data_IF_806919192042
#
_entry.id   IF_806919192042
#
_cell.length_a   1.000
_cell.length_b   1.000
_cell.length_c   1.000
_cell.angle_alpha   90.00
_cell.angle_beta   90.00
_cell.angle_gamma   90.00
#
_symmetry.space_group_name_H-M   'P 1'
#
loop_
_entity.id
_entity.type
_entity.pdbx_description
1 polymer ?
#
# COMPACT_ATOMS: atom_id res chain seq x y z
N UNK A 1 49.47 26.33 9.82
CA UNK A 1 48.76 25.54 9.17
C UNK A 1 47.84 24.48 8.93
N UNK A 2 48.52 23.16 9.36
CA UNK A 2 48.21 21.92 9.11
C UNK A 2 47.50 22.13 11.09
N UNK A 3 47.81 22.61 12.02
CA UNK A 3 46.90 22.44 13.76
C UNK A 3 46.02 23.31 13.32
N UNK A 4 45.37 24.51 12.40
CA UNK A 4 44.31 25.05 12.42
C UNK A 4 43.01 23.97 11.52
N UNK A 5 43.57 23.64 10.41
CA UNK A 5 43.31 22.66 9.59
C UNK A 5 42.47 21.34 9.80
N UNK A 6 43.46 20.73 11.26
CA UNK A 6 43.42 19.64 11.98
C UNK A 6 42.10 19.99 12.91
N UNK A 7 41.91 21.07 13.71
CA UNK A 7 41.04 21.34 14.47
C UNK A 7 39.63 21.70 13.92
N UNK A 8 39.68 22.07 12.55
CA UNK A 8 38.34 22.52 11.46
C UNK A 8 37.61 20.99 11.52
N UNK A 9 38.55 20.33 10.92
CA UNK A 9 38.32 18.89 10.58
C UNK A 9 38.34 17.88 11.63
N UNK A 10 38.11 18.34 12.46
CA UNK A 10 37.52 17.60 14.03
C UNK A 10 36.66 18.26 14.34
N UNK A 11 36.24 19.45 14.39
CA UNK A 11 35.00 19.98 14.64
C UNK A 11 33.93 19.56 13.63
N UNK A 12 34.16 19.19 12.10
CA UNK A 12 33.34 18.75 11.45
C UNK A 12 32.54 17.65 11.64
N UNK A 13 33.90 16.48 12.00
CA UNK A 13 33.59 15.02 12.57
C UNK A 13 32.84 15.40 13.87
N UNK A 14 33.18 15.77 14.86
CA UNK A 14 32.32 16.35 15.96
C UNK A 14 30.57 16.73 15.67
N UNK A 15 30.75 17.50 14.99
CA UNK A 15 29.06 18.32 14.57
C UNK A 15 28.42 16.62 13.90
N UNK A 16 29.37 16.18 12.65
CA UNK A 16 28.75 14.89 11.85
C UNK A 16 28.14 14.13 13.07
N UNK A 17 29.18 13.63 14.29
CA UNK A 17 29.25 12.44 14.98
C UNK A 17 27.79 12.93 15.97
N UNK A 18 27.98 14.03 16.04
CA UNK A 18 26.63 14.76 16.71
C UNK A 18 24.82 14.54 15.92
N UNK A 19 25.20 14.81 14.94
CA UNK A 19 24.10 15.24 13.57
C UNK A 19 23.97 13.22 13.70
N UNK A 20 24.37 13.00 13.47
CA UNK A 20 23.91 11.09 13.41
C UNK A 20 23.31 10.49 14.98
N UNK A 21 23.90 11.39 15.64
CA UNK A 21 23.34 10.65 17.06
C UNK A 21 22.43 11.22 17.48
N UNK A 22 21.99 12.84 17.02
CA UNK A 22 20.49 13.59 17.14
C UNK A 22 19.63 12.72 16.24
N UNK A 23 20.13 12.66 14.85
CA UNK A 23 18.88 11.81 14.08
C UNK A 23 19.11 10.14 14.58
N UNK A 24 19.90 9.47 15.20
CA UNK A 24 19.53 8.20 15.93
C UNK A 24 18.72 8.11 17.13
N UNK A 25 18.54 9.34 17.75
CA UNK A 25 17.83 9.29 19.23
C UNK A 25 16.63 9.92 19.01
N UNK A 26 16.54 11.02 17.79
CA UNK A 26 15.33 11.88 18.06
C UNK A 26 14.96 11.80 15.94
N UNK A 27 15.65 11.47 15.53
CA UNK A 27 15.17 11.26 13.65
C UNK A 27 13.48 10.91 13.41
N UNK A 28 13.28 9.91 14.25
CA UNK A 28 11.36 9.92 13.94
C UNK A 28 10.64 11.49 14.53
N UNK A 29 11.12 12.22 15.64
CA UNK A 29 10.37 12.92 16.47
C UNK A 29 10.56 14.28 15.15
N UNK A 30 11.98 14.45 14.43
CA UNK A 30 12.51 15.22 13.37
C UNK A 30 11.75 15.20 11.82
N UNK A 31 11.40 14.02 12.05
CA UNK A 31 10.50 13.53 10.73
C UNK A 31 9.17 14.35 10.73
N UNK A 32 8.73 13.87 11.99
CA UNK A 32 7.38 14.39 12.62
C UNK A 32 7.23 15.61 12.01
N UNK A 33 8.35 16.58 12.91
CA UNK A 33 8.17 18.01 12.66
C UNK A 33 8.33 18.62 11.25
N UNK A 34 9.07 17.82 10.36
CA UNK A 34 9.29 17.68 8.96
C UNK A 34 8.08 17.88 8.16
N UNK A 35 7.24 16.90 8.55
CA UNK A 35 5.94 16.46 7.32
C UNK A 35 4.73 16.87 7.80
N UNK A 36 4.37 16.65 9.28
CA UNK A 36 2.88 17.36 9.74
C UNK A 36 3.18 18.50 9.33
N UNK A 37 1.46 18.98 9.01
CA UNK A 37 0.91 20.30 8.60
C UNK A 37 1.10 21.15 9.94
N UNK A 38 1.68 22.21 9.75
CA UNK A 38 1.62 23.23 10.90
C UNK A 38 0.17 23.29 10.76
N UNK A 39 -1.06 23.89 10.17
CA UNK A 39 -2.13 24.70 10.01
C UNK A 39 -3.18 23.86 10.46
N UNK A 40 -4.73 24.12 11.46
CA UNK A 40 -5.59 23.37 11.50
C UNK A 40 -6.39 22.72 10.20
N UNK A 41 -6.84 21.09 10.34
CA UNK A 41 -7.72 20.75 9.11
C UNK A 41 -9.03 21.65 8.40
N UNK A 42 -8.87 22.17 7.67
CA UNK A 42 -9.87 22.94 6.68
C UNK A 42 -10.92 21.68 6.47
N UNK A 43 -11.96 21.90 7.05
CA UNK A 43 -13.25 21.49 6.31
C UNK A 43 -13.46 21.21 4.72
N UNK A 44 -13.51 20.51 3.54
CA UNK A 44 -13.65 20.57 2.73
C UNK A 44 -15.44 20.00 2.66
N UNK A 45 -16.35 20.15 1.38
CA UNK A 45 -17.26 18.92 1.19
C UNK A 45 -16.89 18.14 0.55
N UNK A 46 -17.86 17.02 1.01
CA UNK A 46 -17.93 15.37 -0.27
C UNK A 46 -18.07 15.47 -1.32
N UNK A 47 -17.20 14.90 -1.99
CA UNK A 47 -17.17 15.34 -4.12
C UNK A 47 -18.37 14.86 -4.65
N UNK A 48 -19.04 15.36 -5.37
CA UNK A 48 -20.19 15.17 -5.75
C UNK A 48 -20.66 13.45 -6.28
N UNK A 49 -21.77 12.91 -5.82
CA UNK A 49 -22.10 11.36 -6.14
C UNK A 49 -21.63 10.84 -7.16
N UNK A 50 -21.63 12.15 -8.42
CA UNK A 50 -21.36 11.43 -9.93
C UNK A 50 -19.97 11.91 -9.94
N UNK A 51 -19.13 12.42 -9.31
CA UNK A 51 -18.15 13.08 -9.54
C UNK A 51 -16.77 11.85 -10.60
N UNK A 52 -17.14 10.24 -10.32
CA UNK A 52 -16.11 9.58 -10.73
C UNK A 52 -16.77 9.25 -11.89
N UNK A 53 -17.93 9.61 -12.50
CA UNK A 53 -18.70 9.41 -14.40
C UNK A 53 -17.30 10.26 -15.13
N UNK A 54 -16.75 10.93 -14.42
CA UNK A 54 -15.74 11.74 -14.79
C UNK A 54 -14.20 10.83 -15.19
N UNK A 55 -14.24 10.63 -16.89
CA UNK A 55 -12.67 10.22 -16.83
C UNK A 55 -11.26 10.76 -15.56
N UNK A 56 -11.23 11.88 -15.86
CA UNK A 56 -10.48 12.83 -15.42
C UNK A 56 -10.65 12.77 -13.90
N UNK A 57 -11.53 12.01 -13.32
CA UNK A 57 -11.52 11.78 -12.04
C UNK A 57 -10.43 10.34 -11.56
N UNK A 58 -10.16 9.54 -12.38
CA UNK A 58 -9.25 8.44 -12.72
C UNK A 58 -7.87 8.24 -12.81
N UNK A 59 -6.64 7.97 -12.28
CA UNK A 59 -5.31 7.44 -12.88
C UNK A 59 -5.66 6.78 -13.74
N UNK A 60 -6.16 5.47 -13.05
CA UNK A 60 -6.47 4.15 -13.89
C UNK A 60 -7.25 4.12 -14.22
N UNK A 61 -7.96 3.40 -15.53
CA UNK A 61 -9.24 3.08 -16.11
C UNK A 61 -9.04 2.37 -17.57
N UNK A 62 -9.58 1.36 -18.11
CA UNK A 62 -9.82 0.91 -18.87
C UNK A 62 -9.41 1.23 -20.17
N UNK A 63 -10.19 2.39 -20.44
CA UNK A 63 -10.63 3.45 -21.19
C UNK A 63 -9.49 4.63 -21.64
N UNK A 64 -8.90 4.64 -20.51
CA UNK A 64 -7.55 5.70 -20.67
C UNK A 64 -6.68 5.60 -20.88
N UNK A 65 -6.41 6.61 -22.52
CA UNK A 65 -5.08 6.75 -22.89
C UNK A 65 -3.89 6.85 -22.13
N UNK A 66 -2.84 6.05 -22.21
CA UNK A 66 -1.59 5.92 -21.06
C UNK A 66 -1.82 5.43 -19.31
N UNK A 67 -2.67 5.14 -19.47
CA UNK A 67 -3.32 4.22 -18.43
C UNK A 67 -1.59 3.38 -17.71
N UNK A 68 -1.34 4.44 -16.43
CA UNK A 68 0.28 3.65 -15.93
C UNK A 68 0.08 1.90 -15.57
N UNK A 69 -1.40 1.75 -15.34
CA UNK A 69 -1.54 0.46 -14.86
C UNK A 69 -1.48 -0.46 -15.92
N UNK A 70 -1.22 -0.36 -17.12
CA UNK A 70 -0.70 -1.58 -18.03
C UNK A 70 0.83 -1.20 -18.18
N UNK A 71 1.54 -0.55 -17.51
CA UNK A 71 3.02 -0.46 -17.60
C UNK A 71 3.38 -2.15 -17.52
N UNK A 72 4.18 -2.95 -17.57
CA UNK A 72 4.59 -3.69 -17.20
C UNK A 72 6.15 -3.69 -17.82
N UNK A 73 7.26 -4.54 -17.23
CA UNK A 73 8.56 -5.24 -17.23
C UNK A 73 8.58 -5.88 -18.57
N UNK A 74 9.70 -6.13 -19.49
CA UNK A 74 9.97 -6.69 -20.25
C UNK A 74 9.77 -7.79 -19.93
N UNK A 75 9.45 -8.95 -20.74
CA UNK A 75 8.98 -10.02 -20.94
C UNK A 75 7.52 -10.08 -20.51
N UNK A 76 7.06 -9.27 -19.73
CA UNK A 76 5.73 -9.08 -19.46
C UNK A 76 4.39 -8.61 -20.60
N UNK A 77 3.50 -8.81 -20.37
CA UNK A 77 2.40 -8.35 -21.31
C UNK A 77 1.19 -7.81 -20.19
N UNK A 78 -0.07 -6.87 -20.27
CA UNK A 78 -1.30 -7.06 -19.86
C UNK A 78 -1.90 -7.89 -20.47
N UNK A 79 -3.42 -8.18 -20.31
CA UNK A 79 -4.17 -8.91 -20.68
C UNK A 79 -4.74 -8.57 -22.08
N UNK A 80 -4.33 -9.36 -22.61
CA UNK A 80 -4.26 -9.24 -24.49
C UNK A 80 -6.16 -9.16 -24.83
N UNK A 81 -6.62 -9.46 -23.95
CA UNK A 81 -8.76 -9.32 -24.24
C UNK A 81 -9.17 -8.78 -23.38
N UNK A 82 -10.12 -7.86 -23.51
CA UNK A 82 -11.04 -7.21 -22.26
C UNK A 82 -11.54 -8.09 -21.40
N UNK A 83 -12.02 -7.46 -20.42
CA UNK A 83 -12.10 -8.23 -19.66
C UNK A 83 -11.90 -8.86 -18.00
N UNK A 84 -11.83 -10.29 -17.91
CA UNK A 84 -11.38 -10.64 -16.70
C UNK A 84 -11.96 -10.23 -15.34
N UNK A 85 -11.52 -9.91 -14.48
CA UNK A 85 -11.78 -9.01 -13.41
C UNK A 85 -11.62 -8.14 -13.07
N UNK A 86 -12.91 -7.28 -12.84
CA UNK A 86 -12.91 -5.61 -12.50
C UNK A 86 -11.78 -5.33 -11.11
N UNK A 87 -10.59 -4.94 -11.01
CA UNK A 87 -9.54 -4.46 -10.17
C UNK A 87 -9.63 -3.08 -9.78
N UNK A 88 -10.19 -2.61 -8.13
CA UNK A 88 -10.60 -1.31 -8.06
C UNK A 88 -8.91 -1.31 -7.31
N UNK A 89 -8.35 -0.59 -7.38
CA UNK A 89 -6.96 -0.54 -6.86
C UNK A 89 -6.85 0.96 -6.04
N UNK A 90 -6.44 0.83 -4.81
CA UNK A 90 -6.24 2.36 -3.99
C UNK A 90 -4.92 2.41 -4.04
N UNK A 91 -4.21 3.27 -4.44
CA UNK A 91 -2.71 3.76 -4.18
C UNK A 91 -2.27 4.02 -3.34
N UNK A 92 -1.33 4.16 -2.61
CA UNK A 92 -0.67 4.36 -1.13
C UNK A 92 -0.40 6.49 -1.28
N UNK A 93 0.14 6.69 -0.55
CA UNK A 93 0.13 8.35 -0.32
C UNK A 93 1.01 8.52 -0.99
N UNK A 94 0.96 9.79 -2.10
CA UNK A 94 1.81 10.31 -2.98
C UNK A 94 1.91 11.45 -2.28
N UNK A 95 0.99 12.02 -1.81
CA UNK A 95 0.79 13.40 -1.07
C UNK A 95 2.14 13.57 0.30
N UNK A 96 3.59 14.60 -0.01
CA UNK A 96 4.46 14.44 1.23
C UNK A 96 4.71 15.85 1.17
N UNK A 97 4.16 17.01 0.71
CA UNK A 97 4.18 18.40 0.92
C UNK A 97 2.83 18.54 3.07
N UNK A 98 3.85 19.74 3.64
CA UNK A 98 3.19 19.64 5.03
C UNK A 98 1.77 21.18 4.72
N UNK A 99 2.03 21.31 3.35
CA UNK A 99 1.61 22.61 3.38
C UNK A 99 -0.11 22.53 3.75
N UNK A 100 -0.40 21.14 3.52
CA UNK A 100 -2.02 20.93 4.13
C UNK A 100 -2.34 19.49 4.30
N UNK A 101 -3.65 19.12 4.93
CA UNK A 101 -3.68 17.97 5.48
C UNK A 101 -4.16 17.36 3.95
N UNK A 102 -4.44 17.42 3.63
CA UNK A 102 -4.73 16.83 2.42
C UNK A 102 -4.48 17.37 0.62
N UNK A 103 -4.17 16.54 -0.14
CA UNK A 103 -3.67 17.15 -1.59
C UNK A 103 -4.68 18.09 -1.61
N UNK A 104 -4.65 19.19 -3.05
CA UNK A 104 -5.72 19.12 -3.59
C UNK A 104 -5.84 18.39 -5.04
N UNK A 105 -7.04 17.77 -5.72
CA UNK A 105 -7.72 16.76 -6.22
C UNK A 105 -6.53 16.77 -7.27
N UNK A 106 -6.67 18.07 -8.46
CA UNK A 106 -5.50 18.10 -9.10
C UNK A 106 -4.33 18.88 -9.06
N UNK A 107 -3.64 18.84 -7.86
CA UNK A 107 -1.94 18.04 -7.75
C UNK A 107 -0.99 17.33 -8.36
N UNK A 108 -0.54 18.30 -9.40
CA UNK A 108 0.19 17.43 -10.56
C UNK A 108 1.40 16.57 -9.74
N UNK A 109 2.13 17.10 -8.96
CA UNK A 109 3.43 16.12 -8.64
C UNK A 109 2.61 15.67 -7.95
N UNK A 110 1.73 15.08 -6.89
CA UNK A 110 0.84 14.25 -6.09
C UNK A 110 0.12 13.37 -6.89
N UNK A 111 -0.26 13.55 -8.25
CA UNK A 111 -0.61 12.69 -9.23
C UNK A 111 0.16 12.00 -10.01
N UNK A 112 1.25 12.59 -10.32
CA UNK A 112 2.40 12.23 -11.31
C UNK A 112 3.20 10.98 -10.28
N UNK A 113 3.39 11.51 -9.04
CA UNK A 113 3.73 10.09 -8.20
C UNK A 113 3.00 9.00 -7.82
N UNK A 114 1.23 9.07 -7.93
CA UNK A 114 0.61 8.39 -7.56
C UNK A 114 0.94 7.19 -9.09
N UNK A 115 0.88 7.94 -10.22
CA UNK A 115 0.66 7.29 -11.51
C UNK A 115 2.11 6.30 -11.43
N UNK A 116 3.01 6.85 -10.73
CA UNK A 116 4.64 6.13 -10.59
C UNK A 116 4.20 5.17 -9.91
N UNK A 117 3.67 4.68 -9.01
CA UNK A 117 3.14 3.61 -7.61
C UNK A 117 1.95 2.91 -8.78
N UNK A 118 1.33 3.33 -9.40
CA UNK A 118 0.70 2.34 -10.08
C UNK A 118 1.40 1.35 -10.92
N UNK A 119 2.54 1.86 -11.76
CA UNK A 119 3.05 1.06 -12.63
C UNK A 119 3.99 0.05 -11.39
N UNK A 120 4.51 0.63 -10.25
CA UNK A 120 5.57 -0.78 -9.65
C UNK A 120 4.47 -1.88 -8.44
N UNK A 121 3.08 -1.28 -8.68
CA UNK A 121 1.90 -1.95 -8.15
C UNK A 121 1.21 -2.53 -8.37
N UNK A 122 0.22 -1.62 -8.79
CA UNK A 122 -1.45 -2.23 -9.30
C UNK A 122 -1.48 -2.86 -10.52
N UNK A 123 -0.16 -2.72 -11.63
CA UNK A 123 0.17 -3.13 -12.81
C UNK A 123 0.77 -4.88 -12.41
N UNK A 124 0.79 -4.98 -11.59
CA UNK A 124 1.05 -6.88 -11.31
C UNK A 124 -0.37 -7.64 -11.34
N UNK A 125 -1.81 -6.49 -11.37
CA UNK A 125 -3.18 -7.43 -11.74
C UNK A 125 -3.75 -7.06 -13.29
N UNK A 126 -2.65 -6.34 -13.92
CA UNK A 126 -2.99 -6.39 -15.38
C UNK A 126 -3.47 -7.33 -16.51
N UNK A 127 -3.05 -8.65 -15.84
CA UNK A 127 -3.34 -9.92 -16.76
C UNK A 127 -4.55 -10.46 -15.86
N UNK A 128 -5.10 -10.23 -14.96
CA UNK A 128 -5.85 -10.93 -14.10
C UNK A 128 -7.31 -10.22 -14.62
N UNK A 129 -7.30 -8.99 -14.68
CA UNK A 129 -8.54 -8.03 -15.30
C UNK A 129 -7.80 -6.65 -15.28
N UNK A 130 -9.26 -5.68 -15.46
CA UNK A 130 -9.19 -4.58 -16.09
C UNK A 130 -8.84 -3.13 -14.49
N UNK A 131 -7.94 -2.54 -14.51
CA UNK A 131 -7.64 -1.71 -13.42
C UNK A 131 -8.56 -0.67 -13.11
N UNK A 132 -8.77 -0.25 -12.81
CA UNK A 132 -9.72 1.18 -12.11
C UNK A 132 -8.90 1.70 -10.94
N UNK A 133 -8.17 2.71 -11.11
CA UNK A 133 -7.58 3.76 -9.81
C UNK A 133 -7.92 5.13 -9.38
N UNK A 134 -8.56 5.80 -8.85
CA UNK A 134 -9.21 6.97 -8.43
C UNK A 134 -8.44 8.05 -8.28
N UNK A 135 -8.20 9.07 -8.46
CA UNK A 135 -7.55 10.42 -7.82
C UNK A 135 -8.75 10.51 -6.92
N UNK A 136 -7.58 10.74 -5.64
CA UNK A 136 -8.45 11.47 -4.61
C UNK A 136 -7.64 12.49 -3.70
N UNK A 137 -8.54 12.76 -2.59
CA UNK A 137 -8.20 14.48 -2.09
C UNK A 137 -6.62 13.05 -0.85
N UNK A 138 -5.77 12.64 -1.29
CA UNK A 138 -4.98 12.21 -0.16
C UNK A 138 -4.66 13.16 1.01
N UNK A 139 -4.75 12.14 2.24
CA UNK A 139 -4.21 12.74 3.38
C UNK A 139 -2.90 12.70 3.41
N UNK A 140 -2.02 13.79 4.14
CA UNK A 140 -0.68 13.93 3.21
C UNK A 140 -0.10 12.70 4.43
N UNK A 141 1.44 12.58 3.85
CA UNK A 141 2.15 11.10 4.59
C UNK A 141 2.26 11.85 6.01
N UNK A 142 2.22 12.84 6.91
CA UNK A 142 2.57 13.77 7.99
C UNK A 142 1.29 12.67 8.80
N UNK A 143 -0.28 12.53 8.05
CA UNK A 143 -0.86 12.30 8.85
C UNK A 143 -0.81 10.97 9.80
N UNK A 144 -0.15 10.15 8.85
CA UNK A 144 0.64 8.85 9.75
C UNK A 144 1.38 8.63 11.27
N UNK A 145 2.13 10.13 10.90
CA UNK A 145 3.00 10.28 11.72
C UNK A 145 2.77 11.10 13.28
N UNK A 146 1.07 11.19 13.36
CA UNK A 146 0.76 11.86 14.22
C UNK A 146 -0.41 11.26 14.64
N UNK A 147 -1.22 11.64 16.52
CA UNK A 147 -2.04 11.33 16.71
C UNK A 147 -3.24 12.83 16.78
N UNK A 148 -3.32 13.57 15.92
CA UNK A 148 -3.70 14.33 16.05
C UNK A 148 -5.33 14.23 15.58
N UNK A 149 -6.72 14.86 15.91
CA UNK A 149 -7.73 14.74 15.45
C UNK A 149 -7.89 14.91 13.88
N UNK A 150 -6.33 15.78 13.58
CA UNK A 150 -6.78 16.63 12.00
C UNK A 150 -6.38 15.69 11.01
N UNK A 151 -5.44 14.48 11.49
CA UNK A 151 -5.06 13.79 10.49
C UNK A 151 -5.89 12.76 10.47
N UNK A 152 -6.88 12.13 11.43
CA UNK A 152 -8.36 11.55 11.28
C UNK A 152 -9.26 12.40 10.40
N UNK A 153 -9.64 13.50 10.49
CA UNK A 153 -10.22 14.00 9.82
C UNK A 153 -9.95 14.21 8.38
N UNK A 154 -8.80 14.34 8.10
CA UNK A 154 -8.00 14.19 6.77
C UNK A 154 -7.77 12.86 5.94
N UNK A 155 -7.97 11.81 6.92
CA UNK A 155 -7.78 10.18 6.22
C UNK A 155 -9.77 9.91 5.83
N UNK A 156 -10.46 10.56 6.91
CA UNK A 156 -11.51 10.27 6.67
C UNK A 156 -11.85 11.44 5.36
N UNK A 157 -11.43 12.28 4.87
CA UNK A 157 -12.28 12.51 3.86
C UNK A 157 -11.16 12.03 2.62
N UNK A 158 -10.58 11.59 3.08
CA UNK A 158 -9.48 11.16 1.64
C UNK A 158 -10.52 9.72 1.19
N UNK A 159 -10.69 8.85 2.33
CA UNK A 159 -11.69 7.63 2.54
C UNK A 159 -13.27 7.99 1.42
N UNK A 160 -13.73 9.60 2.12
CA UNK A 160 -15.22 9.73 1.30
C UNK A 160 -15.09 9.76 -0.22
N UNK A 161 -13.84 9.93 -0.40
CA UNK A 161 -13.64 10.14 -2.17
C UNK A 161 -13.63 8.81 -2.48
N UNK A 162 -12.47 8.12 -2.00
CA UNK A 162 -12.44 6.72 -2.38
C UNK A 162 -13.69 5.48 -2.82
N UNK A 163 -14.54 6.29 -1.27
CA UNK A 163 -16.14 5.44 -1.36
C UNK A 163 -17.10 6.29 -2.55
N UNK A 164 -16.90 7.15 -2.97
CA UNK A 164 -17.57 7.68 -4.22
C UNK A 164 -16.94 7.30 -5.20
N UNK A 165 -16.19 6.78 -5.65
CA UNK A 165 -15.34 6.44 -6.39
C UNK A 165 -15.57 4.68 -6.83
N UNK A 166 -15.79 4.06 -5.33
CA UNK A 166 -16.09 2.83 -5.29
C UNK A 166 -17.67 2.43 -5.91
N UNK A 167 -18.67 3.88 -5.71
CA UNK A 167 -19.89 3.85 -6.38
C UNK A 167 -19.86 3.68 -7.61
N UNK A 168 -19.47 4.26 -8.20
CA UNK A 168 -19.22 4.89 -9.74
C UNK A 168 -18.91 3.58 -10.52
N UNK A 169 -17.41 3.06 -9.71
CA UNK A 169 -16.64 1.75 -10.05
C UNK A 169 -18.02 0.56 -10.49
N UNK A 170 -18.64 0.47 -9.41
CA UNK A 170 -19.62 -0.69 -8.98
C UNK A 170 -20.65 -0.75 -10.22
N UNK A 171 -20.68 0.49 -10.48
CA UNK A 171 -21.74 1.15 -11.81
C UNK A 171 -21.63 0.43 -12.72
N UNK A 172 -20.47 1.14 -12.86
CA UNK A 172 -19.56 1.27 -14.78
C UNK A 172 -19.11 -0.45 -14.94
N UNK A 173 -18.59 -1.08 -14.40
CA UNK A 173 -18.65 -3.11 -14.09
C UNK A 173 -19.68 -3.54 -14.26
N UNK A 174 -20.84 -2.90 -13.97
CA UNK A 174 -21.99 -3.96 -13.79
C UNK A 174 -22.40 -5.20 -12.53
N UNK A 175 -23.31 -5.90 -12.70
CA UNK A 175 -23.86 -6.59 -11.56
C UNK A 175 -23.02 -7.59 -11.28
N UNK A 176 -22.38 -8.08 -12.07
CA UNK A 176 -22.09 -9.89 -11.98
C UNK A 176 -20.51 -9.82 -12.50
N UNK A 177 -19.63 -8.81 -12.51
CA UNK A 177 -18.25 -9.21 -12.95
C UNK A 177 -17.63 -9.24 -11.49
N UNK A 178 -16.87 -10.62 -11.69
CA UNK A 178 -15.61 -10.46 -10.31
C UNK A 178 -15.00 -9.44 -10.32
N UNK A 179 -14.84 -9.23 -9.03
CA UNK A 179 -14.37 -8.26 -8.43
C UNK A 179 -12.70 -8.69 -7.80
N UNK A 180 -11.80 -7.81 -7.97
CA UNK A 180 -10.52 -8.10 -6.88
C UNK A 180 -10.25 -6.61 -6.61
N UNK A 181 -10.17 -6.72 -5.25
CA UNK A 181 -9.74 -5.11 -4.19
C UNK A 181 -8.39 -5.14 -3.97
N UNK A 182 -7.63 -4.11 -4.42
CA UNK A 182 -6.25 -3.94 -3.48
C UNK A 182 -6.18 -2.50 -2.96
N UNK A 183 -5.18 -2.41 -2.36
CA UNK A 183 -4.43 -1.68 -2.11
C UNK A 183 -3.35 -1.24 -1.56
N UNK A 184 -2.42 0.15 -1.23
CA UNK A 184 -1.40 -0.13 -0.51
C UNK A 184 -1.13 0.94 0.53
N UNK A 185 -0.64 0.68 1.55
CA UNK A 185 -0.66 1.71 2.56
C UNK A 185 -2.03 2.53 3.16
N UNK A 186 -1.77 4.19 2.94
CA UNK A 186 -3.26 4.36 3.06
C UNK A 186 -4.31 4.12 2.23
N UNK A 187 -4.19 3.66 0.58
CA UNK A 187 -5.24 3.37 0.29
C UNK A 187 -5.59 1.66 0.71
N UNK A 188 -4.42 0.75 1.40
CA UNK A 188 -5.13 -0.30 2.41
C UNK A 188 -5.96 -0.60 3.27
N UNK A 189 -5.40 0.95 4.31
CA UNK A 189 -6.18 1.72 5.21
C UNK A 189 -7.61 2.20 4.58
N UNK A 190 -7.94 2.42 3.87
CA UNK A 190 -9.17 2.64 2.89
C UNK A 190 -9.84 1.42 2.57
N UNK A 191 -9.33 0.92 2.04
CA UNK A 191 -9.55 -0.80 1.72
C UNK A 191 -10.52 -1.37 2.92
N UNK A 192 -9.45 -1.38 4.00
CA UNK A 192 -10.32 -2.01 5.29
C UNK A 192 -11.91 -1.02 5.69
N UNK A 193 -11.62 0.16 5.12
CA UNK A 193 -13.28 0.53 6.04
C UNK A 193 -14.07 0.32 4.80
N UNK A 194 -14.05 0.50 3.71
CA UNK A 194 -14.31 -0.19 2.33
C UNK A 194 -14.76 -1.29 2.16
N UNK A 195 -13.88 -2.42 2.98
CA UNK A 195 -14.50 -3.77 3.25
C UNK A 195 -15.52 -4.04 4.66
N UNK A 196 -15.38 -3.14 5.83
CA UNK A 196 -16.40 -3.51 6.57
C UNK A 196 -17.81 -2.77 6.29
N UNK A 197 -17.55 -1.56 5.48
CA UNK A 197 -18.43 -0.19 5.82
C UNK A 197 -19.51 -1.20 4.43
N UNK A 198 -19.04 -1.37 3.08
CA UNK A 198 -19.58 -1.72 2.20
C UNK A 198 -19.65 -2.97 1.43
N UNK A 199 -18.51 -3.72 1.95
CA UNK A 199 -18.77 -5.31 1.84
C UNK A 199 -19.13 -6.41 2.54
N UNK A 200 -18.55 -5.96 3.96
CA UNK A 200 -19.52 -7.08 4.92
C UNK A 200 -21.03 -6.96 4.96
N UNK A 201 -21.33 -5.90 4.68
CA UNK A 201 -22.70 -5.53 4.85
C UNK A 201 -23.94 -6.30 3.78
N UNK A 202 -22.92 -6.64 2.28
CA UNK A 202 -23.88 -6.64 1.57
C UNK A 202 -23.47 -8.14 0.95
N UNK A 203 -23.99 -9.06 1.34
CA UNK A 203 -24.06 -10.32 0.66
C UNK A 203 -23.96 -10.49 -1.19
N UNK A 204 -24.45 -9.49 -1.70
CA UNK A 204 -24.27 -9.86 -3.22
C UNK A 204 -23.11 -9.61 -3.37
N UNK A 205 -22.32 -8.16 -3.60
CA UNK A 205 -21.29 -7.66 -3.31
C UNK A 205 -20.14 -8.80 -2.53
N UNK A 206 -20.19 -9.28 -1.63
CA UNK A 206 -18.99 -9.80 -1.52
C UNK A 206 -19.00 -11.47 -2.08
N UNK A 207 -20.11 -11.62 -2.40
CA UNK A 207 -19.75 -12.87 -3.45
C UNK A 207 -19.09 -12.51 -4.72
N UNK A 208 -19.17 -11.23 -4.85
CA UNK A 208 -18.33 -11.03 -6.39
C UNK A 208 -16.71 -10.60 -6.28
N UNK A 209 -16.16 -10.76 -4.86
CA UNK A 209 -14.78 -10.59 -4.54
C UNK A 209 -13.99 -12.32 -4.55
N UNK A 210 -13.21 -11.77 -5.22
CA UNK A 210 -12.44 -12.87 -5.66
C UNK A 210 -11.34 -12.89 -4.64
N UNK A 211 -10.61 -11.93 -4.08
CA UNK A 211 -9.57 -11.61 -3.10
C UNK A 211 -9.85 -10.13 -2.39
N UNK A 212 -8.72 -9.75 -1.56
CA UNK A 212 -8.76 -8.68 -1.23
C UNK A 212 -7.26 -8.45 -0.86
N UNK A 213 -6.19 -7.56 -1.27
CA UNK A 213 -4.84 -7.21 -0.97
C UNK A 213 -4.73 -6.33 -0.66
N UNK A 214 -4.79 -6.36 1.05
CA UNK A 214 -4.80 -4.94 1.98
C UNK A 214 -3.22 -5.30 2.24
N UNK A 215 -2.09 -4.38 0.88
CA UNK A 215 -1.01 -4.69 1.13
C UNK A 215 -0.55 -3.07 1.99
N UNK A 216 0.85 -3.55 3.04
CA UNK A 216 1.79 -2.54 3.90
C UNK A 216 0.57 -2.07 4.99
N UNK A 217 -0.81 -2.13 5.20
CA UNK A 217 -1.07 -2.30 6.44
C UNK A 217 -1.57 -2.87 6.99
N UNK A 218 -1.34 -2.78 8.73
CA UNK A 218 -1.77 -4.07 9.94
C UNK A 218 -3.16 -4.37 9.80
N UNK A 219 -3.27 -5.08 9.75
CA UNK A 219 -4.71 -5.60 10.20
C UNK A 219 -4.99 -6.44 11.70
N UNK A 220 -5.79 -6.42 12.58
CA UNK A 220 -5.89 -6.77 13.79
C UNK A 220 -6.39 -8.16 13.19
N UNK A 221 -6.26 -9.48 13.35
CA UNK A 221 -6.88 -11.09 13.41
C UNK A 221 -7.84 -11.00 14.32
N UNK A 222 -7.92 -10.34 15.62
CA UNK A 222 -8.38 -10.22 16.82
C UNK A 222 -10.02 -9.30 16.51
N UNK A 223 -9.18 -7.97 16.00
CA UNK A 223 -10.48 -6.73 16.28
C UNK A 223 -10.63 -6.40 15.10
N UNK A 224 -10.29 -6.41 13.94
CA UNK A 224 -10.41 -5.76 13.04
C UNK A 224 -10.86 -7.05 11.67
N UNK A 225 -10.65 -8.26 11.73
CA UNK A 225 -10.57 -9.41 10.27
C UNK A 225 -12.06 -9.58 10.91
N UNK A 226 -12.73 -10.03 12.07
CA UNK A 226 -14.33 -10.49 12.18
C UNK A 226 -15.04 -9.37 11.32
N UNK A 227 -14.94 -7.95 11.50
CA UNK A 227 -15.69 -7.09 11.08
C UNK A 227 -15.17 -7.12 9.32
N UNK A 228 -14.36 -6.74 8.86
CA UNK A 228 -13.93 -7.11 7.19
C UNK A 228 -15.23 -8.07 6.03
N UNK A 229 -15.82 -8.52 6.72
CA UNK A 229 -16.89 -9.63 5.85
C UNK A 229 -15.97 -10.64 4.96
N UNK A 230 -14.89 -10.70 5.12
CA UNK A 230 -13.56 -11.73 4.46
C UNK A 230 -13.06 -12.80 5.77
N UNK A 231 -12.88 -13.37 5.28
CA UNK A 231 -11.46 -14.10 6.45
C UNK A 231 -10.43 -14.28 5.75
N UNK A 232 -9.08 -13.73 6.53
CA UNK A 232 -7.79 -14.24 6.22
C UNK A 232 -7.66 -15.20 5.10
N UNK A 233 -6.92 -15.22 4.43
CA UNK A 233 -6.86 -17.01 3.56
C UNK A 233 -5.94 -17.76 4.20
N UNK A 234 -6.62 -18.94 4.24
CA UNK A 234 -5.86 -20.02 3.97
C UNK A 234 -5.18 -20.83 2.82
N UNK A 235 -5.40 -21.16 2.42
CA UNK A 235 -4.30 -21.77 0.58
C UNK A 235 -4.39 -20.87 -0.36
N UNK A 236 -3.08 -21.07 -0.85
CA UNK A 236 -2.98 -20.35 -2.15
C UNK A 236 -4.14 -19.97 -3.37
N UNK A 237 -4.92 -20.65 -3.33
CA UNK A 237 -6.34 -21.24 -4.26
C UNK A 237 -7.40 -20.66 -3.79
N UNK A 238 -7.38 -20.13 -2.46
CA UNK A 238 -9.00 -19.52 -1.45
C UNK A 238 -9.12 -18.48 -2.59
N UNK A 239 -10.46 -18.66 -2.66
CA UNK A 239 -11.13 -16.97 -3.29
C UNK A 239 -12.00 -16.54 -1.98
N UNK A 240 -12.31 -15.36 -2.26
CA UNK A 240 -13.11 -14.60 -1.05
C UNK A 240 -12.64 -14.68 0.30
N UNK A 241 -10.92 -14.27 0.37
CA UNK A 241 -9.91 -13.77 1.50
C UNK A 241 -9.26 -12.55 1.55
N UNK A 242 -8.56 -11.96 2.37
CA UNK A 242 -8.03 -10.92 2.81
C UNK A 242 -6.11 -12.08 2.33
N UNK A 243 -6.05 -10.82 1.64
CA UNK A 243 -3.84 -10.96 2.01
C UNK A 243 -3.64 -9.67 2.70
N UNK A 244 -2.66 -9.51 3.53
CA UNK A 244 -1.55 -8.42 4.09
C UNK A 244 -0.35 -9.23 3.89
N UNK A 245 0.52 -8.01 4.15
CA UNK A 245 2.00 -8.28 4.52
C UNK A 245 2.17 -6.55 4.55
N UNK A 246 3.73 -6.63 5.38
CA UNK A 246 4.10 -5.89 5.96
C UNK A 246 5.82 -6.17 5.56
N UNK A 247 6.29 -5.71 5.03
CA UNK A 247 7.49 -6.41 4.73
C UNK A 247 9.09 -5.23 5.30
N UNK A 248 9.89 -6.46 6.06
CA UNK A 248 11.39 -6.14 6.67
C UNK A 248 12.18 -7.04 6.61
N UNK A 249 13.30 -6.31 5.90
CA UNK A 249 14.61 -7.07 6.42
C UNK A 249 14.76 -7.10 7.79
N UNK A 250 16.13 -8.04 8.06
CA UNK A 250 16.37 -8.68 9.16
C UNK A 250 18.15 -8.04 9.58
N UNK A 251 18.43 -7.73 10.63
CA UNK A 251 17.21 -7.09 11.78
C UNK A 251 16.06 -6.03 11.54
N UNK A 252 14.82 -6.43 11.84
CA UNK A 252 13.98 -5.68 11.67
C UNK A 252 13.81 -5.08 12.41
N UNK A 253 13.56 -3.37 12.93
CA UNK A 253 12.70 -2.78 13.56
C UNK A 253 11.40 -1.89 13.37
N UNK A 254 10.24 -2.63 13.24
CA UNK A 254 8.83 -2.25 13.28
C UNK A 254 8.64 -1.25 14.00
N UNK A 255 9.26 -1.03 15.13
CA UNK A 255 8.75 0.25 16.30
C UNK A 255 8.09 1.09 15.82
N UNK A 256 8.31 1.66 14.79
CA UNK A 256 7.66 3.00 14.03
C UNK A 256 5.75 2.67 13.69
N UNK A 257 6.05 1.16 13.21
CA UNK A 257 4.46 1.05 12.95
C UNK A 257 3.67 0.75 14.26
N UNK A 258 4.32 -0.08 15.23
CA UNK A 258 3.61 -0.89 16.31
C UNK A 258 3.18 -0.11 17.76
N UNK A 259 4.49 1.25 17.77
CA UNK A 259 3.91 2.55 18.72
C UNK A 259 2.84 3.10 18.43
N UNK A 260 2.53 3.30 17.51
CA UNK A 260 1.40 4.14 16.65
C UNK A 260 -0.02 3.13 16.78
N UNK A 261 0.16 1.67 15.93
CA UNK A 261 -0.73 0.67 16.53
C UNK A 261 -1.43 -0.03 17.16
N UNK A 262 -0.83 -0.15 18.33
CA UNK A 262 -1.00 -0.51 19.26
C UNK A 262 -1.98 0.50 20.32
N UNK A 263 -1.71 1.24 20.03
CA UNK A 263 -2.44 2.50 20.28
C UNK A 263 -4.02 2.78 20.14
N UNK A 264 -4.21 2.24 18.89
CA UNK A 264 -5.40 2.35 18.40
C UNK A 264 -6.54 1.03 18.66
N UNK A 265 -7.42 1.54 18.29
CA UNK A 265 -8.79 0.91 19.01
C UNK A 265 -9.24 0.40 17.25
N UNK A 266 -9.63 -0.89 17.40
CA UNK A 266 -10.03 -2.12 16.37
C UNK A 266 -11.46 -1.76 15.68
N UNK A 267 -11.88 -2.33 15.07
CA UNK A 267 -13.39 -2.15 14.21
C UNK A 267 -14.09 -3.20 15.09
N UNK A 268 -14.10 -3.35 16.18
CA UNK A 268 -15.03 -4.14 16.97
C UNK A 268 -14.90 -3.45 18.54
N UNK A 269 -14.49 -1.90 18.39
CA UNK A 269 -14.24 -1.16 19.71
C UNK A 269 -13.23 -1.76 20.73
N UNK A 270 -12.51 -2.75 20.90
CA UNK A 270 -11.82 -3.42 21.38
C UNK A 270 -10.20 -2.60 20.71
N UNK A 271 -8.98 -2.93 22.20
CA UNK A 271 -7.73 -2.26 21.65
C UNK A 271 -7.27 -2.78 20.97
N UNK A 272 -5.61 -2.73 19.91
CA UNK A 272 -5.50 -3.38 18.94
C UNK A 272 -4.11 -3.88 19.73
N UNK A 273 -3.65 -3.18 20.91
CA UNK A 273 -2.05 -3.49 21.63
C UNK A 273 -2.63 -5.13 21.14
N UNK A 274 -0.89 -5.69 21.33
CA UNK A 274 -0.90 -7.11 20.87
C UNK A 274 -1.20 -7.90 20.28
N UNK A 275 -2.43 -7.65 19.12
CA UNK A 275 -3.10 -8.53 18.85
C UNK A 275 -2.48 -8.80 17.58
N UNK A 276 -2.47 -10.24 16.94
CA UNK A 276 -1.47 -10.77 15.87
C UNK A 276 -2.34 -10.00 14.79
N UNK A 277 -1.20 -9.64 13.43
CA UNK A 277 -1.84 -9.40 12.31
C UNK A 277 -1.99 -10.34 11.58
N UNK A 278 -2.90 -10.15 9.99
CA UNK A 278 -2.22 -10.70 9.01
C UNK A 278 -1.13 -10.73 8.36
N UNK A 279 -0.75 -11.68 7.98
CA UNK A 279 0.50 -12.16 7.44
C UNK A 279 -0.08 -13.11 6.21
N UNK A 280 0.03 -12.83 5.48
CA UNK A 280 0.33 -13.95 4.48
C UNK A 280 1.90 -13.73 3.30
N UNK A 281 2.31 -14.58 2.83
CA UNK A 281 3.46 -15.29 2.69
C UNK A 281 3.27 -14.88 0.82
N UNK A 282 3.59 -13.91 0.37
CA UNK A 282 2.97 -13.13 -0.73
C UNK A 282 4.44 -14.06 -2.18
N UNK A 283 4.81 -15.24 -1.97
CA UNK A 283 6.17 -16.06 -2.97
C UNK A 283 4.19 -17.06 -3.08
N UNK A 284 4.02 -17.32 -2.20
CA UNK A 284 3.11 -18.36 -2.31
C UNK A 284 1.63 -18.87 -1.91
N UNK A 285 1.39 -17.42 -1.65
CA UNK A 285 -0.52 -17.16 -1.19
C UNK A 285 -0.83 -17.65 -0.27
N UNK A 286 -0.09 -18.12 0.77
CA UNK A 286 -0.55 -19.24 2.05
C UNK A 286 -0.07 -17.99 3.43
N UNK A 287 -0.99 -18.02 4.54
CA UNK A 287 -0.42 -17.20 5.76
C UNK A 287 0.32 -18.29 6.30
N UNK A 288 1.35 -18.13 7.11
CA UNK A 288 2.24 -18.33 8.09
C UNK A 288 3.23 -19.45 7.27
N UNK A 289 3.16 -19.13 6.48
CA UNK A 289 4.06 -20.19 5.46
C UNK A 289 5.86 -19.26 5.15
N UNK A 290 6.77 -20.38 5.14
CA UNK A 290 8.35 -19.79 4.85
C UNK A 290 8.00 -20.54 3.14
N UNK A 291 8.82 -19.38 2.89
CA UNK A 291 9.61 -19.94 1.67
C UNK A 291 10.57 -19.39 1.22
N UNK A 292 11.25 -20.05 0.54
CA UNK A 292 12.80 -19.67 0.21
C UNK A 292 13.19 -18.73 -1.46
N UNK A 293 14.56 -18.39 -1.10
CA UNK A 293 14.21 -17.06 -2.33
C UNK A 293 14.01 -17.81 -3.79
N UNK A 294 14.21 -19.03 -4.04
CA UNK A 294 13.48 -19.60 -5.16
C UNK A 294 12.20 -19.62 -5.43
N UNK A 295 11.17 -19.34 -4.78
CA UNK A 295 10.26 -19.70 -4.95
C UNK A 295 9.96 -17.72 -4.92
N UNK A 296 10.48 -17.09 -5.43
CA UNK A 296 10.53 -15.45 -6.27
C UNK A 296 10.17 -15.40 -7.41
N UNK A 297 9.22 -15.53 -7.98
CA UNK A 297 8.93 -15.37 -9.74
C UNK A 297 9.66 -14.34 -10.56
N UNK A 298 9.59 -13.33 -9.63
CA UNK A 298 10.04 -12.12 -9.81
C UNK A 298 10.10 -10.54 -9.08
N UNK A 299 11.08 -9.80 -8.31
CA UNK A 299 11.12 -8.80 -7.89
C UNK A 299 11.93 -7.86 -8.66
N UNK A 300 10.64 -6.70 -8.53
CA UNK A 300 11.51 -5.64 -9.86
C UNK A 300 12.69 -5.20 -9.16
N UNK A 301 13.32 -4.22 -10.04
CA UNK A 301 14.42 -3.56 -9.89
C UNK A 301 13.84 -2.24 -10.76
N UNK A 302 13.54 -0.86 -10.43
CA UNK A 302 13.54 0.05 -11.46
C UNK A 302 15.08 0.66 -11.31
N UNK A 303 14.90 1.01 -12.85
CA UNK A 303 16.18 2.09 -13.21
C UNK A 303 15.69 3.13 -12.71
N UNK A 304 16.97 4.08 -12.37
CA UNK A 304 17.37 5.73 -11.76
C UNK A 304 16.23 5.93 -12.10
N UNK A 305 16.21 6.34 -13.07
CA UNK A 305 14.82 7.26 -13.91
C UNK A 305 13.49 7.07 -13.62
N UNK A 306 13.07 5.74 -13.09
CA UNK A 306 11.73 4.97 -12.78
C UNK A 306 11.02 4.82 -14.39
N UNK A 307 11.46 5.00 -14.55
CA UNK A 307 10.69 4.67 -16.71
C UNK A 307 10.59 3.11 -16.83
N UNK A 308 11.73 2.21 -16.27
CA UNK A 308 11.74 1.45 -16.89
C UNK A 308 11.94 0.16 -15.33
N UNK A 309 12.07 -1.03 -15.31
CA UNK A 309 12.43 -2.10 -14.16
C UNK A 309 12.84 -3.40 -14.50
N UNK A 310 14.17 -3.78 -14.30
CA UNK A 310 14.59 -5.14 -14.22
C UNK A 310 13.53 -5.90 -14.02
N UNK A 311 13.57 -7.03 -14.08
CA UNK A 311 12.60 -8.15 -13.53
C UNK A 311 13.79 -9.70 -13.00
N UNK A 312 13.79 -9.75 -11.93
CA UNK A 312 14.74 -10.69 -11.57
C UNK A 312 13.91 -11.53 -10.63
N UNK A 313 14.43 -12.97 -10.53
CA UNK A 313 13.61 -13.98 -9.89
C UNK A 313 14.33 -14.39 -9.39
N UNK A 314 14.14 -15.39 -7.61
CA UNK A 314 14.72 -16.17 -6.89
C UNK A 314 15.74 -15.14 -5.78
N UNK A 315 15.34 -13.97 -5.80
CA UNK A 315 16.07 -12.93 -4.62
C UNK A 315 16.00 -13.10 -3.88
N UNK A 316 14.40 -12.93 -3.35
CA UNK A 316 13.75 -12.85 -1.78
C UNK A 316 13.25 -13.97 -1.29
N UNK A 317 13.73 -14.43 -0.35
CA UNK A 317 12.90 -15.26 0.66
C UNK A 317 11.55 -14.24 1.46
N UNK A 318 10.77 -15.45 2.01
CA UNK A 318 10.04 -14.58 2.66
C UNK A 318 9.01 -15.71 4.04
N UNK A 319 8.42 -15.20 5.17
CA UNK A 319 8.47 -15.58 6.28
C UNK A 319 7.38 -14.78 6.74
N UNK A 320 6.57 -15.12 7.55
CA UNK A 320 5.84 -14.72 8.23
C UNK A 320 6.08 -14.84 9.87
N UNK A 321 6.28 -13.43 10.73
CA UNK A 321 6.76 -13.55 12.10
C UNK A 321 5.51 -13.60 12.67
N UNK A 322 5.55 -13.89 14.52
CA UNK A 322 4.60 -14.35 15.58
C UNK A 322 3.43 -13.18 15.56
N UNK A 323 4.31 -11.75 14.99
CA UNK A 323 3.42 -10.65 15.51
C UNK A 323 2.65 -10.19 13.64
N UNK A 324 3.16 -10.45 12.72
CA UNK A 324 2.63 -10.64 11.75
C UNK A 324 3.35 -9.78 10.30
N UNK A 325 4.43 -9.64 10.26
CA UNK A 325 5.63 -8.73 10.04
C UNK A 325 6.25 -9.65 8.71
N UNK A 326 6.23 -9.46 7.43
CA UNK A 326 6.80 -10.59 7.11
C UNK A 326 8.28 -9.81 6.25
N UNK A 327 9.02 -11.10 6.98
CA UNK A 327 10.51 -11.13 7.07
C UNK A 327 11.37 -11.79 5.57
N UNK A 328 12.36 -10.98 5.26
CA UNK A 328 12.54 -11.05 3.99
C UNK A 328 14.58 -11.39 4.02
N UNK A 329 15.02 -11.94 5.51
CA UNK A 329 16.00 -11.72 5.12
C UNK A 329 17.17 -10.53 5.35
N UNK A 330 17.88 -11.28 4.46
CA UNK A 330 18.87 -9.32 4.37
C UNK A 330 18.62 -8.09 3.36
N UNK A 331 17.18 -8.62 2.57
CA UNK A 331 16.68 -7.95 1.69
C UNK A 331 17.45 -7.53 0.84
N UNK A 332 16.85 -7.44 -0.58
CA UNK A 332 17.63 -6.98 -1.72
C UNK A 332 17.56 -5.23 -1.81
N UNK A 333 18.88 -4.90 -2.82
CA UNK A 333 18.80 -3.40 -3.58
C UNK A 333 18.59 -3.28 -4.26
N UNK A 334 16.99 -3.10 -3.97
CA UNK A 334 16.16 -2.70 -4.67
C UNK A 334 15.99 -0.98 -5.04
N UNK A 335 17.05 -0.01 -4.42
CA UNK A 335 17.28 1.54 -4.29
C UNK A 335 16.68 2.06 -3.04
N UNK A 336 16.68 3.46 -3.00
CA UNK A 336 17.00 4.64 -2.25
C UNK A 336 15.69 4.44 -1.25
N UNK A 337 14.87 3.78 -0.83
CA UNK A 337 13.48 3.78 -0.64
C UNK A 337 12.74 3.14 0.76
N UNK A 338 13.94 2.36 0.61
CA UNK A 338 14.41 1.49 2.08
C UNK A 338 14.20 2.18 3.12
N UNK A 339 13.19 2.12 4.22
CA UNK A 339 12.92 3.25 4.93
C UNK A 339 13.43 2.73 6.48
N UNK A 340 13.50 3.59 7.40
CA UNK A 340 13.93 3.53 8.88
C UNK A 340 14.03 2.12 9.46
N UNK A 341 14.77 1.60 9.84
CA UNK A 341 13.94 -0.04 10.54
C UNK A 341 14.28 -1.44 9.82
N UNK A 342 14.66 -1.33 8.56
CA UNK A 342 14.94 -2.21 7.22
C UNK A 342 13.74 -2.20 6.97
N UNK A 343 12.89 -1.34 6.67
CA UNK A 343 11.29 -1.31 6.54
C UNK A 343 11.03 -1.32 4.85
N UNK A 344 10.90 -1.95 3.70
CA UNK A 344 10.72 -2.33 2.86
C UNK A 344 9.40 -2.37 2.03
N UNK A 345 8.48 -1.33 2.77
CA UNK A 345 6.92 -0.40 2.69
C UNK A 345 7.17 -0.17 1.73
N UNK A 346 7.87 0.72 0.51
CA UNK A 346 7.66 1.59 -0.19
C UNK A 346 7.31 0.39 -1.21
N UNK A 347 8.18 -0.88 -1.36
CA UNK A 347 8.34 -2.15 -2.07
C UNK A 347 7.44 -3.10 -2.04
N UNK A 348 6.58 -3.20 -1.40
CA UNK A 348 5.91 -4.16 -0.50
C UNK A 348 5.23 -5.38 -1.93
N UNK A 349 4.90 -4.62 -2.97
CA UNK A 349 4.65 -4.88 -3.75
C UNK A 349 5.63 -5.12 -5.13
N UNK A 350 6.62 -4.29 -5.31
CA UNK A 350 7.70 -4.88 -6.14
C UNK A 350 8.76 -5.74 -5.99
N UNK A 351 9.01 -5.99 -5.11
CA UNK A 351 9.33 -7.48 -4.23
C UNK A 351 9.05 -8.59 -4.45
N UNK A 352 7.49 -8.67 -5.11
CA UNK A 352 7.00 -10.01 -5.23
C UNK A 352 6.02 -9.65 -6.38
N UNK A 353 6.64 -8.81 -7.28
CA UNK A 353 5.16 -7.95 -8.84
C UNK A 353 5.05 -9.27 -9.30
N UNK A 354 6.10 -10.59 -9.75
CA UNK A 354 5.48 -11.72 -10.76
C UNK A 354 4.78 -12.73 -9.72
N UNK A 355 4.92 -12.62 -8.51
CA UNK A 355 4.04 -13.91 -7.67
C UNK A 355 2.75 -12.90 -7.54
N UNK A 356 2.60 -11.78 -7.26
CA UNK A 356 1.14 -11.02 -7.02
C UNK A 356 0.61 -11.45 -8.17
N UNK A 357 0.85 -11.43 -8.99
CA UNK A 357 0.54 -11.23 -10.60
C UNK A 357 -0.11 -12.97 -10.82
N UNK A 358 0.57 -13.82 -10.58
CA UNK A 358 0.41 -15.47 -10.31
C UNK A 358 -0.55 -15.88 -9.44
N UNK A 359 -0.43 -15.02 -7.90
CA UNK A 359 -1.48 -15.69 -7.38
C UNK A 359 -2.89 -14.53 -7.85
N UNK A 360 -3.38 -13.72 -8.24
CA UNK A 360 -4.24 -13.03 -8.69
C UNK A 360 -4.95 -13.80 -9.78
N UNK A 361 -3.87 -14.33 -10.71
CA UNK A 361 -4.67 -14.74 -12.02
C UNK A 361 -4.80 -16.56 -11.16
N UNK A 362 -4.33 -16.86 -10.24
CA UNK A 362 -4.41 -18.04 -9.88
C UNK A 362 -6.06 -18.06 -9.13
N UNK A 363 -6.43 -17.38 -8.17
CA UNK A 363 -7.46 -16.92 -7.58
C UNK A 363 -8.44 -16.81 -8.06
N UNK A 364 -8.73 -15.87 -9.36
CA UNK A 364 -9.55 -15.54 -10.30
C UNK A 364 -9.71 -16.73 -10.65
N UNK A 365 -8.84 -17.85 -11.11
CA UNK A 365 -9.12 -19.15 -11.63
C UNK A 365 -9.75 -19.94 -10.98
N UNK A 366 -9.68 -20.28 -10.10
CA UNK A 366 -10.10 -20.82 -8.92
C UNK A 366 -11.66 -20.34 -8.70
N UNK A 367 -11.98 -18.58 -8.61
CA UNK A 367 -13.42 -18.03 -8.31
C UNK A 367 -14.41 -18.73 -9.09
N UNK A 368 -15.30 -19.25 -8.61
CA UNK A 368 -16.50 -19.86 -8.46
C UNK A 368 -18.14 -18.68 -8.09
N UNK A 369 -18.37 -17.68 -9.42
CA UNK A 369 -19.17 -16.44 -8.70
C UNK A 369 -20.35 -17.01 -7.53
#
# INVERSE_FOLDING_TARGET
MARKFLYIIAGLIVLVLAGAFAYRFFGNDLIRMSLVPGEEFRAQPDVARNAYDDKAMWLARPDLPGNPALWTPEGYSPRARPGGAAVFFIHPTSYVSRDHWNAPIDDAETNDRAALFLRGQASAFNEAGEIWAPRYRQATFGAFLTSAADAERALNLAYGDVATAFDSFLTQIGPRRPIILAGHSQGALHLTHLLRDRIASDPKLLRRVVAAYVVGWPISRTTDLPRLGLPDCATADQARCILSWQTFAEPADPSLIVDTYDKTTGFDGQPRRGTPMVCTNPLIGTPGATAPATANLGTLYPAADLATAAITAGKVPARCDERGFLLIGEGPAVGPYVLPGNNYHVYDYSLFWANVRADANRRLAAFKP
#
